data_IF_560144266710
#
_entry.id   IF_560144266710
#
_cell.length_a   1.000
_cell.length_b   1.000
_cell.length_c   1.000
_cell.angle_alpha   90.00
_cell.angle_beta   90.00
_cell.angle_gamma   90.00
#
_symmetry.space_group_name_H-M   'P 1'
#
loop_
_entity.id
_entity.type
_entity.pdbx_description
1 polymer ?
#
# COMPACT_ATOMS: atom_id res chain seq x y z
N UNK A 1 -34.62 11.06 15.53
CA UNK A 1 -34.08 9.63 14.54
C UNK A 1 -35.26 8.77 14.26
N UNK A 2 -36.13 7.89 14.74
CA UNK A 2 -37.21 7.51 14.69
C UNK A 2 -38.22 8.28 13.33
N UNK A 3 -38.38 9.60 13.78
CA UNK A 3 -39.22 10.61 12.49
C UNK A 3 -38.08 10.39 11.36
N UNK A 4 -36.73 10.55 11.20
CA UNK A 4 -36.10 10.33 9.87
C UNK A 4 -36.13 9.10 9.49
N UNK A 5 -36.44 7.95 10.14
CA UNK A 5 -36.54 6.12 9.50
C UNK A 5 -37.56 6.14 9.08
N UNK A 6 -38.72 6.83 9.44
CA UNK A 6 -40.18 6.73 8.83
C UNK A 6 -40.21 7.61 7.42
N UNK A 7 -39.74 8.90 7.76
CA UNK A 7 -39.65 9.77 6.33
C UNK A 7 -38.75 8.87 4.99
N UNK A 8 -37.32 8.30 5.56
CA UNK A 8 -36.76 7.41 4.60
C UNK A 8 -37.43 6.22 3.99
N UNK A 9 -38.58 5.81 5.00
CA UNK A 9 -39.32 4.16 4.10
C UNK A 9 -40.01 4.94 3.21
N UNK A 10 -40.08 6.40 3.29
CA UNK A 10 -41.13 6.55 2.06
C UNK A 10 -40.02 7.39 0.75
N UNK A 11 -39.31 8.02 1.02
CA UNK A 11 -38.11 8.34 0.23
C UNK A 11 -37.55 7.41 -0.33
N UNK A 12 -37.10 6.53 0.11
CA UNK A 12 -36.26 5.45 -0.65
C UNK A 12 -36.89 5.12 -1.96
N UNK A 13 -38.49 4.25 -1.89
CA UNK A 13 -38.94 3.86 -2.85
C UNK A 13 -39.35 4.97 -4.07
N UNK A 14 -38.93 6.10 -3.29
CA UNK A 14 -39.61 7.55 -4.27
C UNK A 14 -38.38 7.66 -4.70
N UNK A 15 -37.24 7.38 -4.76
CA UNK A 15 -35.77 8.07 -5.59
C UNK A 15 -35.69 6.76 -6.33
N UNK A 16 -35.93 5.10 -5.87
CA UNK A 16 -35.20 4.34 -6.88
C UNK A 16 -36.40 4.44 -8.00
N UNK A 17 -37.41 4.84 -8.12
CA UNK A 17 -38.89 5.43 -9.02
C UNK A 17 -38.13 6.84 -9.97
N UNK A 18 -38.02 7.35 -9.20
CA UNK A 18 -37.45 9.13 -10.09
C UNK A 18 -36.31 9.73 -10.29
N UNK A 19 -35.06 8.84 -9.63
CA UNK A 19 -34.04 9.40 -9.33
C UNK A 19 -33.48 10.81 -9.11
N UNK A 20 -34.82 11.31 -8.54
CA UNK A 20 -34.57 12.78 -8.04
C UNK A 20 -33.45 13.67 -7.26
N UNK A 21 -32.68 14.31 -7.90
CA UNK A 21 -31.74 14.32 -7.01
C UNK A 21 -32.10 15.17 -5.53
N UNK A 22 -33.49 16.04 -5.34
CA UNK A 22 -33.84 16.73 -4.68
C UNK A 22 -34.73 15.65 -3.38
N UNK A 23 -34.93 14.22 -4.08
CA UNK A 23 -34.93 13.43 -3.11
C UNK A 23 -34.03 12.85 -2.17
N UNK A 24 -33.30 13.05 -3.60
CA UNK A 24 -31.62 12.49 -2.65
C UNK A 24 -30.82 13.10 -1.79
N UNK A 25 -31.34 14.67 -1.50
CA UNK A 25 -30.39 15.56 -1.06
C UNK A 25 -31.40 15.06 0.37
N UNK A 26 -32.78 15.04 0.31
CA UNK A 26 -33.02 14.77 1.84
C UNK A 26 -32.84 13.39 2.48
N UNK A 27 -32.68 12.58 1.54
CA UNK A 27 -32.08 11.06 2.20
C UNK A 27 -30.83 10.88 2.88
N UNK A 28 -30.08 12.32 2.32
CA UNK A 28 -28.70 12.33 2.80
C UNK A 28 -28.75 13.06 4.53
N UNK A 29 -29.48 13.82 4.03
CA UNK A 29 -29.70 14.56 5.20
C UNK A 29 -30.52 13.88 6.34
N UNK A 30 -31.10 12.92 6.24
CA UNK A 30 -32.44 12.32 7.33
C UNK A 30 -31.00 10.77 7.49
N UNK A 31 -30.17 10.64 6.91
CA UNK A 31 -29.09 9.56 7.37
C UNK A 31 -28.31 10.04 7.42
N UNK A 32 -27.71 11.02 7.38
CA UNK A 32 -27.00 11.76 8.30
C UNK A 32 -27.46 11.98 9.96
N UNK A 33 -28.97 11.90 10.38
CA UNK A 33 -29.09 11.75 11.86
C UNK A 33 -28.91 10.49 12.28
N UNK A 34 -28.34 9.24 11.91
CA UNK A 34 -28.22 7.89 12.29
C UNK A 34 -27.23 8.03 12.74
N UNK A 35 -27.34 6.49 14.00
CA UNK A 35 -25.86 6.91 15.02
C UNK A 35 -24.59 6.26 13.73
N UNK A 36 -23.31 7.13 14.21
CA UNK A 36 -22.14 6.36 13.92
C UNK A 36 -21.44 5.41 15.15
N UNK A 37 -21.77 5.74 16.19
CA UNK A 37 -21.01 5.32 17.55
C UNK A 37 -21.93 4.49 18.13
N UNK A 38 -21.90 3.31 19.27
CA UNK A 38 -22.46 3.07 20.34
C UNK A 38 -22.13 3.56 21.62
N UNK A 39 -20.81 4.45 21.60
CA UNK A 39 -20.63 5.09 23.00
C UNK A 39 -19.76 3.99 23.69
N UNK A 40 -19.61 3.02 23.27
CA UNK A 40 -19.02 1.41 23.87
C UNK A 40 -17.47 1.43 23.68
N UNK A 41 -16.78 1.62 24.59
CA UNK A 41 -15.32 1.46 24.38
C UNK A 41 -14.50 0.40 24.10
N UNK A 42 -13.95 -0.14 23.06
CA UNK A 42 -13.13 -1.42 22.48
C UNK A 42 -12.35 -2.24 23.94
N UNK A 43 -13.56 -3.27 24.27
CA UNK A 43 -13.30 -3.98 25.29
C UNK A 43 -11.88 -4.90 25.43
N UNK A 44 -10.54 -4.53 24.58
CA UNK A 44 -9.43 -4.94 24.78
C UNK A 44 -8.52 -4.40 24.37
N UNK A 45 -7.04 -4.04 24.63
CA UNK A 45 -6.14 -3.40 23.96
C UNK A 45 -5.46 -4.11 22.78
N UNK A 46 -5.39 -5.13 22.95
CA UNK A 46 -5.13 -5.94 21.97
C UNK A 46 -5.73 -6.31 20.47
N UNK A 47 -7.07 -6.02 20.90
CA UNK A 47 -8.18 -5.87 19.58
C UNK A 47 -7.89 -4.54 18.69
N UNK A 48 -8.09 -3.36 19.42
CA UNK A 48 -6.97 -2.27 18.50
C UNK A 48 -5.87 -2.35 18.05
N UNK A 49 -5.22 -3.28 18.56
CA UNK A 49 -3.85 -2.70 18.05
C UNK A 49 -3.92 -4.13 16.72
N UNK A 50 -4.88 -5.27 17.09
CA UNK A 50 -4.53 -5.87 15.88
C UNK A 50 -5.90 -5.24 14.63
N UNK A 51 -6.64 -4.69 14.62
CA UNK A 51 -6.86 -3.46 14.11
C UNK A 51 -6.47 -3.23 13.12
N UNK A 52 -6.06 -1.95 14.21
CA UNK A 52 -4.59 -1.34 13.22
C UNK A 52 -3.84 -1.87 12.68
N UNK A 53 -3.18 -2.91 13.01
CA UNK A 53 -2.12 -3.55 12.10
C UNK A 53 -2.91 -4.37 10.95
N UNK A 54 -4.22 -4.32 11.31
CA UNK A 54 -4.71 -5.06 9.24
C UNK A 54 -4.99 -3.64 8.56
N UNK A 55 -5.02 -2.85 8.89
CA UNK A 55 -5.23 -1.50 8.56
C UNK A 55 -4.14 -0.60 8.18
N UNK A 56 -3.36 -0.60 9.04
CA UNK A 56 -1.42 -0.59 7.87
C UNK A 56 -1.24 -1.44 7.01
N UNK A 57 -1.18 -2.85 7.12
CA UNK A 57 -1.03 -3.89 6.14
C UNK A 57 -1.43 -3.69 4.99
N UNK A 58 -2.96 -3.69 5.02
CA UNK A 58 -3.58 -2.87 3.95
C UNK A 58 -3.49 -1.70 2.73
N UNK A 59 -2.67 -0.86 3.84
CA UNK A 59 -2.49 0.53 3.64
C UNK A 59 -1.18 0.29 2.49
N UNK A 60 -0.47 -0.35 3.20
CA UNK A 60 1.20 -0.96 2.71
C UNK A 60 0.65 -2.10 1.60
N UNK A 61 0.48 -3.05 1.19
CA UNK A 61 -0.24 -3.65 0.55
C UNK A 61 -0.57 -3.17 -0.65
N UNK A 62 -1.37 -2.11 -0.60
CA UNK A 62 -2.19 -1.76 -1.93
C UNK A 62 -1.67 -0.04 -2.09
N UNK A 63 -0.46 0.14 -1.37
CA UNK A 63 0.29 1.58 -1.64
C UNK A 63 -0.06 2.03 -3.08
N UNK A 64 -0.20 3.09 -3.42
CA UNK A 64 -0.94 4.14 -4.34
C UNK A 64 -2.20 3.44 -5.29
N UNK A 65 -2.75 2.37 -4.72
CA UNK A 65 -4.24 1.90 -4.91
C UNK A 65 -5.11 3.22 -4.47
N UNK A 66 -6.08 3.68 -5.69
CA UNK A 66 -7.04 4.81 -4.80
C UNK A 66 -8.83 4.32 -4.90
N UNK A 67 -9.00 2.92 -5.25
CA UNK A 67 -10.27 2.81 -5.48
C UNK A 67 -10.68 1.56 -4.20
N UNK A 68 -10.30 1.80 -2.97
CA UNK A 68 -10.86 0.87 -1.99
C UNK A 68 -11.04 1.60 -0.56
N UNK A 69 -11.55 1.65 0.39
CA UNK A 69 -11.74 1.62 1.55
C UNK A 69 -11.62 0.34 2.17
N UNK A 70 -10.87 0.78 4.01
CA UNK A 70 -10.14 -0.06 4.96
C UNK A 70 -11.11 0.73 5.40
N UNK A 71 -11.57 -0.17 6.65
CA UNK A 71 -12.18 0.17 8.01
C UNK A 71 -12.51 -0.82 9.42
N UNK A 72 -12.45 -0.14 10.09
CA UNK A 72 -12.70 -0.87 11.61
C UNK A 72 -13.92 -0.05 12.48
N UNK A 73 -14.40 -1.39 13.05
CA UNK A 73 -15.74 -0.82 13.86
C UNK A 73 -16.95 0.42 13.40
N UNK A 74 -16.46 0.22 12.10
CA UNK A 74 -17.56 1.18 11.46
C UNK A 74 -19.01 0.51 11.48
N UNK A 75 -20.47 1.30 11.84
CA UNK A 75 -21.54 0.96 11.80
C UNK A 75 -21.90 0.83 10.12
N UNK A 76 -22.14 -0.14 9.72
CA UNK A 76 -23.01 -0.51 8.32
C UNK A 76 -24.47 -0.84 8.70
N UNK A 77 -24.95 0.43 8.01
CA UNK A 77 -26.79 0.40 7.27
C UNK A 77 -27.30 -0.63 6.51
N UNK A 78 -27.91 -1.67 6.63
CA UNK A 78 -27.97 -2.56 5.44
C UNK A 78 -29.55 -2.28 5.11
N UNK A 79 -30.41 -2.13 6.10
CA UNK A 79 -31.54 -1.60 6.57
C UNK A 79 -32.63 -0.76 7.21
N UNK A 80 -33.19 0.00 6.71
CA UNK A 80 -34.39 0.36 8.04
C UNK A 80 -34.69 -0.14 9.24
N UNK A 81 -34.96 -1.41 9.00
CA UNK A 81 -34.98 -2.40 9.97
C UNK A 81 -34.13 -2.32 11.16
N UNK A 82 -32.63 -2.62 10.56
CA UNK A 82 -31.57 -2.72 11.23
C UNK A 82 -31.61 -0.89 12.04
N UNK A 83 -31.53 0.03 11.23
CA UNK A 83 -30.93 1.32 11.40
C UNK A 83 -32.22 1.54 12.88
N UNK A 84 -33.54 1.06 12.81
CA UNK A 84 -34.41 1.55 13.71
C UNK A 84 -33.80 0.56 15.04
N UNK A 85 -33.86 -0.60 14.76
CA UNK A 85 -32.97 -1.92 16.26
C UNK A 85 -32.05 -0.77 16.56
N UNK A 86 -31.12 -0.41 15.99
CA UNK A 86 -30.03 0.48 16.72
C UNK A 86 -30.62 1.56 17.34
N UNK A 87 -31.40 2.38 16.81
CA UNK A 87 -31.99 3.55 17.13
C UNK A 87 -32.50 3.28 18.49
N UNK A 88 -32.99 2.09 18.49
CA UNK A 88 -33.77 1.77 19.90
C UNK A 88 -32.45 0.82 20.84
N UNK A 89 -31.77 1.47 20.56
CA UNK A 89 -30.76 0.41 21.36
C UNK A 89 -30.96 -0.80 21.95
N UNK A 90 -31.08 -1.92 20.66
CA UNK A 90 -31.63 -3.08 20.74
C UNK A 90 -30.01 -4.07 21.23
N UNK A 91 -30.00 -5.05 21.86
CA UNK A 91 -28.42 -5.13 22.03
C UNK A 91 -27.79 -6.16 20.97
N UNK A 92 -28.86 -6.79 20.22
CA UNK A 92 -28.41 -8.00 19.29
C UNK A 92 -28.14 -6.92 18.04
N UNK A 93 -28.57 -5.91 17.85
CA UNK A 93 -28.91 -4.96 16.55
C UNK A 93 -27.15 -5.39 15.65
N UNK A 94 -27.15 -5.44 15.01
CA UNK A 94 -25.92 -5.52 13.91
C UNK A 94 -25.20 -4.13 13.88
N UNK A 95 -24.32 -3.77 14.29
CA UNK A 95 -23.47 -2.43 14.25
C UNK A 95 -22.55 -2.54 12.88
N UNK A 96 -21.59 -2.96 13.21
CA UNK A 96 -20.38 -3.55 12.22
C UNK A 96 -19.49 -4.53 12.46
N UNK A 97 -18.14 -4.73 11.02
CA UNK A 97 -17.52 -5.67 11.56
C UNK A 97 -16.32 -5.12 12.30
N UNK A 98 -15.55 -5.82 13.06
CA UNK A 98 -14.35 -5.35 13.35
C UNK A 98 -13.26 -4.49 12.72
N UNK A 99 -13.48 -5.74 11.01
CA UNK A 99 -12.62 -4.82 10.55
C UNK A 99 -13.10 -5.52 9.00
N UNK A 100 -13.31 -4.31 7.42
CA UNK A 100 -13.71 -4.61 6.66
C UNK A 100 -12.50 -3.73 5.64
N UNK A 101 -12.96 -4.52 4.09
CA UNK A 101 -12.63 -3.89 2.75
C UNK A 101 -13.77 -4.17 2.14
N UNK A 102 -13.22 -2.35 1.48
CA UNK A 102 -14.10 -2.73 0.16
C UNK A 102 -14.09 -1.67 -1.10
N UNK A 103 -13.85 -2.46 -2.05
CA UNK A 103 -13.25 -2.36 -3.17
C UNK A 103 -13.99 -1.83 -4.44
N UNK A 104 -13.49 -0.76 -5.43
CA UNK A 104 -14.54 -0.30 -6.71
C UNK A 104 -15.32 1.09 -5.96
N UNK A 105 -14.92 1.69 -4.63
CA UNK A 105 -15.15 3.19 -4.20
C UNK A 105 -14.13 3.64 -4.12
N UNK A 106 -14.82 5.04 -4.10
CA UNK A 106 -14.21 6.20 -3.76
C UNK A 106 -13.70 6.46 -2.14
N UNK A 107 -12.50 6.60 -2.21
CA UNK A 107 -11.97 6.88 -0.57
C UNK A 107 -11.76 7.74 -0.57
N UNK A 108 -12.14 9.07 -1.47
CA UNK A 108 -12.13 10.60 -1.30
C UNK A 108 -12.94 11.27 -0.59
N UNK A 109 -14.54 10.89 -0.36
CA UNK A 109 -15.59 10.77 0.69
C UNK A 109 -15.14 10.27 1.66
N UNK A 110 -15.80 11.88 2.84
CA UNK A 110 -15.81 10.96 4.24
C UNK A 110 -17.16 10.20 4.73
N UNK A 111 -16.82 9.52 5.58
CA UNK A 111 -18.02 8.87 5.77
C UNK A 111 -17.28 8.39 7.02
N UNK A 112 -18.50 8.67 8.34
CA UNK A 112 -18.35 8.42 9.49
C UNK A 112 -18.87 6.75 9.96
N UNK A 113 -19.91 6.62 8.80
CA UNK A 113 -20.53 5.29 8.94
C UNK A 113 -20.69 4.45 7.55
N UNK A 114 -21.34 3.58 7.35
CA UNK A 114 -21.21 2.84 5.83
C UNK A 114 -22.87 2.74 5.68
N UNK A 115 -23.50 3.37 4.58
CA UNK A 115 -24.93 3.17 4.21
C UNK A 115 -25.25 2.50 3.23
N UNK A 116 -25.82 1.42 3.17
CA UNK A 116 -25.74 0.85 1.76
C UNK A 116 -26.64 1.27 0.99
N UNK A 117 -27.75 1.88 0.75
CA UNK A 117 -28.44 2.85 0.32
C UNK A 117 -28.03 4.05 -0.57
N UNK A 118 -27.17 4.48 0.22
CA UNK A 118 -26.26 5.57 0.02
C UNK A 118 -25.09 5.40 -1.42
N UNK A 119 -24.71 4.06 -0.62
CA UNK A 119 -23.35 3.47 -1.37
C UNK A 119 -23.75 2.62 -3.08
N UNK A 120 -25.01 2.55 -3.43
CA UNK A 120 -25.58 1.93 -4.07
C UNK A 120 -25.13 0.32 -3.80
N UNK A 121 -25.70 0.34 -2.60
CA UNK A 121 -25.71 -1.49 -1.72
C UNK A 121 -25.00 -2.14 -1.97
N UNK A 122 -23.26 -1.25 -2.56
CA UNK A 122 -21.77 -2.18 -1.94
C UNK A 122 -21.68 -2.28 -0.40
N UNK A 123 -20.83 -3.63 -0.28
CA UNK A 123 -21.30 -4.25 0.74
C UNK A 123 -19.54 -4.64 1.10
N UNK A 124 -18.71 -4.69 2.27
CA UNK A 124 -17.04 -5.68 2.26
C UNK A 124 -16.91 -6.40 1.42
N UNK A 125 -16.32 -6.63 0.45
CA UNK A 125 -15.23 -7.68 -0.29
C UNK A 125 -14.58 -8.57 0.60
N UNK A 126 -14.19 -8.09 1.77
CA UNK A 126 -13.71 -8.96 2.79
C UNK A 126 -13.98 -8.31 4.16
N UNK A 127 -14.17 -9.33 4.70
CA UNK A 127 -14.68 -9.07 6.50
C UNK A 127 -13.32 -10.06 7.59
N UNK A 128 -13.04 -9.27 8.26
CA UNK A 128 -12.50 -10.09 9.42
C UNK A 128 -12.88 -9.53 10.63
N UNK A 129 -13.41 -10.82 12.00
CA UNK A 129 -14.24 -10.59 12.91
C UNK A 129 -12.92 -11.08 14.21
N UNK A 130 -12.96 -10.13 15.44
CA UNK A 130 -12.01 -10.39 15.89
C UNK A 130 -12.21 -11.15 17.37
N UNK A 131 -12.79 -12.13 17.40
CA UNK A 131 -13.67 -12.83 18.49
C UNK A 131 -13.03 -12.40 19.99
N UNK A 132 -13.69 -12.00 20.83
CA UNK A 132 -13.71 -12.14 22.10
C UNK A 132 -14.47 -12.96 22.85
N UNK A 133 -14.17 -13.10 24.16
CA UNK A 133 -15.39 -13.87 24.79
C UNK A 133 -17.14 -13.89 24.72
N UNK A 134 -17.43 -12.59 25.09
CA UNK A 134 -18.71 -12.01 24.70
C UNK A 134 -19.13 -11.85 23.82
N UNK A 135 -18.47 -11.89 22.52
CA UNK A 135 -19.34 -11.59 20.75
C UNK A 135 -18.67 -12.97 20.61
N UNK A 136 -18.14 -13.73 20.77
CA UNK A 136 -17.45 -14.95 19.90
C UNK A 136 -18.97 -16.12 19.13
N UNK A 137 -20.24 -15.93 19.80
CA UNK A 137 -21.18 -16.94 19.82
C UNK A 137 -22.06 -16.07 18.54
N UNK A 138 -22.04 -14.27 18.84
CA UNK A 138 -23.33 -13.97 17.63
C UNK A 138 -22.39 -13.86 16.17
N UNK A 139 -20.64 -13.37 16.56
CA UNK A 139 -19.86 -13.61 15.05
C UNK A 139 -19.42 -14.90 14.24
N UNK A 140 -20.12 -15.98 15.02
CA UNK A 140 -19.94 -16.87 14.52
C UNK A 140 -21.06 -17.59 13.99
N UNK A 141 -22.60 -16.53 14.21
CA UNK A 141 -23.53 -17.33 13.62
C UNK A 141 -24.65 -16.17 12.95
N UNK A 142 -24.73 -15.27 13.53
CA UNK A 142 -25.62 -13.90 13.06
C UNK A 142 -25.34 -13.60 12.51
N UNK A 143 -23.94 -12.74 12.46
CA UNK A 143 -22.70 -11.64 11.79
C UNK A 143 -22.79 -12.43 10.44
N UNK A 144 -22.33 -14.18 10.85
CA UNK A 144 -21.96 -15.26 9.02
C UNK A 144 -23.14 -14.76 8.67
N UNK A 145 -24.39 -14.89 9.06
CA UNK A 145 -25.87 -14.99 7.94
C UNK A 145 -25.47 -13.64 7.43
N UNK A 146 -25.23 -12.92 7.95
CA UNK A 146 -25.68 -11.48 7.18
C UNK A 146 -24.61 -11.09 6.34
N UNK A 147 -23.39 -11.30 6.51
CA UNK A 147 -22.36 -11.29 5.56
C UNK A 147 -22.28 -12.13 4.30
N UNK A 148 -23.44 -13.57 4.44
CA UNK A 148 -23.05 -14.41 3.77
C UNK A 148 -24.43 -13.87 2.56
N UNK A 149 -25.79 -13.55 3.51
CA UNK A 149 -26.94 -13.28 2.63
C UNK A 149 -27.37 -12.10 2.16
N UNK A 150 -27.13 -11.32 2.89
CA UNK A 150 -27.18 -9.88 2.60
C UNK A 150 -25.95 -8.68 2.07
N UNK A 151 -25.27 -8.95 3.01
CA UNK A 151 -23.55 -8.40 2.24
C UNK A 151 -22.81 -9.17 0.83
N UNK A 152 -23.26 -10.43 1.08
CA UNK A 152 -22.67 -11.06 -0.11
C UNK A 152 -21.32 -11.28 0.17
N UNK A 153 -20.32 -10.95 0.86
CA UNK A 153 -19.39 -10.57 1.21
C UNK A 153 -18.22 -12.06 0.59
N UNK A 154 -17.33 -11.93 -0.22
CA UNK A 154 -16.46 -12.87 -0.74
C UNK A 154 -16.09 -13.43 -0.07
N UNK A 155 -15.06 -12.94 1.10
CA UNK A 155 -14.09 -13.71 1.76
C UNK A 155 -14.78 -13.20 3.42
N UNK A 156 -14.75 -13.62 4.63
CA UNK A 156 -14.88 -13.78 5.91
C UNK A 156 -13.56 -14.61 6.52
N UNK A 157 -13.67 -14.05 7.60
CA UNK A 157 -12.35 -14.37 8.79
C UNK A 157 -12.98 -14.18 9.61
N UNK A 158 -12.23 -14.97 11.06
CA UNK A 158 -12.44 -14.81 12.34
C UNK A 158 -11.29 -15.10 13.11
N UNK A 159 -11.06 -14.42 13.58
CA UNK A 159 -9.93 -15.07 15.12
C UNK A 159 -10.07 -14.74 16.28
N UNK A 160 -9.66 -15.68 17.09
CA UNK A 160 -9.76 -15.80 18.82
C UNK A 160 -8.49 -16.12 19.03
N UNK A 161 -7.81 -14.77 19.54
CA UNK A 161 -6.42 -14.40 19.80
C UNK A 161 -6.09 -15.61 20.88
N UNK A 162 -6.90 -15.62 22.19
CA UNK A 162 -6.58 -16.33 23.56
C UNK A 162 -6.98 -17.70 23.19
N UNK A 163 -7.36 -18.00 22.30
CA UNK A 163 -8.12 -19.55 22.49
C UNK A 163 -7.14 -20.22 21.15
N UNK A 164 -6.35 -19.40 20.30
CA UNK A 164 -5.62 -19.17 19.10
C UNK A 164 -6.20 -19.98 18.07
N UNK A 165 -7.42 -20.17 17.37
CA UNK A 165 -8.76 -20.53 16.38
C UNK A 165 -8.77 -19.22 15.37
N UNK A 166 -8.62 -19.79 14.44
CA UNK A 166 -8.54 -18.76 13.19
C UNK A 166 -9.54 -19.77 11.87
N UNK A 167 -10.49 -19.38 11.25
CA UNK A 167 -11.15 -19.46 10.17
C UNK A 167 -11.52 -19.11 9.04
N UNK A 168 -11.43 -19.11 8.53
CA UNK A 168 -11.78 -18.67 7.03
C UNK A 168 -12.78 -19.19 6.20
N UNK A 169 -13.37 -18.37 5.36
CA UNK A 169 -14.50 -18.88 4.65
C UNK A 169 -14.44 -17.71 3.45
N UNK A 170 -15.15 -18.68 2.38
CA UNK A 170 -15.49 -18.01 0.70
C UNK A 170 -16.49 -18.47 -0.02
N UNK A 171 -17.17 -17.52 -0.27
CA UNK A 171 -18.50 -17.48 -0.78
C UNK A 171 -18.57 -18.08 -1.79
N UNK A 172 -18.94 -19.50 -2.10
CA UNK A 172 -19.47 -20.15 -3.30
C UNK A 172 -20.59 -20.37 -3.32
N UNK A 173 -21.37 -19.78 -5.00
CA UNK A 173 -23.01 -20.01 -5.42
C UNK A 173 -23.23 -19.89 -4.05
N UNK A 174 -22.98 -18.59 -3.26
CA UNK A 174 -23.94 -17.95 -2.19
C UNK A 174 -23.86 -18.76 -0.76
N UNK A 175 -22.89 -19.68 -1.04
CA UNK A 175 -22.99 -20.03 0.43
C UNK A 175 -21.23 -19.92 0.78
N UNK A 176 -21.38 -20.05 2.16
CA UNK A 176 -19.94 -19.62 2.76
C UNK A 176 -19.36 -21.05 2.80
N UNK A 177 -18.24 -21.25 2.35
CA UNK A 177 -17.36 -22.47 2.25
C UNK A 177 -16.30 -22.23 2.86
N UNK A 178 -15.49 -23.18 3.79
CA UNK A 178 -14.32 -23.20 4.68
C UNK A 178 -13.29 -22.94 3.50
N UNK A 179 -12.17 -21.90 3.87
CA UNK A 179 -11.18 -22.04 3.12
C UNK A 179 -9.95 -23.06 3.56
N UNK A 180 -9.49 -23.71 2.61
CA UNK A 180 -8.14 -24.81 2.52
C UNK A 180 -7.13 -23.86 3.17
N UNK A 181 -6.19 -24.74 4.12
CA UNK A 181 -5.73 -24.01 4.72
C UNK A 181 -3.56 -24.90 4.35
N UNK A 182 -2.93 -24.07 3.96
CA UNK A 182 -1.34 -24.59 3.61
C UNK A 182 -0.76 -25.37 5.18
N UNK A 183 0.28 -25.39 5.08
CA UNK A 183 1.10 -26.50 6.03
C UNK A 183 1.75 -25.70 7.45
N UNK A 184 1.46 -24.48 7.04
CA UNK A 184 1.44 -23.10 8.16
C UNK A 184 0.31 -22.97 8.73
N UNK A 185 -1.36 -23.28 8.07
CA UNK A 185 -2.44 -23.00 8.46
C UNK A 185 -2.46 -21.51 8.37
N UNK A 186 -1.86 -21.22 7.37
CA UNK A 186 -2.59 -19.65 6.61
C UNK A 186 -3.61 -20.31 5.52
N UNK A 187 -4.61 -18.99 5.10
CA UNK A 187 -5.37 -19.20 4.16
C UNK A 187 -5.35 -18.04 3.13
N UNK A 188 -5.70 -18.65 1.75
CA UNK A 188 -5.47 -17.59 0.71
C UNK A 188 -6.47 -16.64 0.78
N UNK A 189 -5.90 -15.18 0.55
CA UNK A 189 -7.13 -14.24 0.11
C UNK A 189 -7.32 -13.63 -1.02
N UNK A 190 -8.31 -14.31 -2.11
CA UNK A 190 -8.28 -14.02 -3.22
C UNK A 190 -8.51 -12.26 -3.60
N UNK A 191 -8.98 -11.93 -2.26
CA UNK A 191 -9.38 -10.12 -2.63
C UNK A 191 -8.13 -9.36 -2.21
N UNK A 192 -7.81 -10.13 -1.23
CA UNK A 192 -5.78 -9.14 -0.79
C UNK A 192 -4.91 -9.61 -1.92
N UNK A 193 -4.34 -10.86 -2.39
CA UNK A 193 -3.95 -11.67 -3.56
C UNK A 193 -2.57 -12.16 -2.27
N UNK A 194 -2.86 -12.11 -0.70
CA UNK A 194 -2.25 -12.99 -0.13
C UNK A 194 -2.98 -13.66 0.65
N UNK A 195 -1.81 -14.61 1.75
CA UNK A 195 -2.10 -15.31 2.65
C UNK A 195 -2.81 -14.74 4.03
N UNK A 196 -3.64 -15.03 4.09
CA UNK A 196 -3.96 -14.42 5.97
C UNK A 196 -3.78 -15.43 6.67
N UNK A 197 -3.18 -15.20 8.24
CA UNK A 197 -2.48 -16.35 8.74
C UNK A 197 -2.18 -15.61 10.21
N UNK A 198 -1.67 -16.35 11.20
CA UNK A 198 -1.23 -16.48 12.34
C UNK A 198 -0.20 -16.46 12.68
N UNK A 199 0.60 -15.39 12.77
CA UNK A 199 2.56 -14.94 12.42
C UNK A 199 2.16 -14.57 13.89
N UNK A 200 3.49 -15.20 14.95
CA UNK A 200 3.97 -14.46 15.98
C UNK A 200 5.27 -13.25 15.21
N UNK A 201 5.17 -12.33 15.76
CA UNK A 201 5.46 -11.27 15.15
C UNK A 201 5.63 -9.91 16.69
N UNK A 202 6.60 -8.88 16.40
CA UNK A 202 6.00 -8.02 17.43
C UNK A 202 5.27 -6.59 16.89
N UNK A 203 4.35 -5.63 17.00
CA UNK A 203 4.19 -4.94 16.64
C UNK A 203 4.02 -3.87 18.17
N UNK A 204 3.94 -2.73 18.02
CA UNK A 204 3.87 -1.47 18.76
C UNK A 204 4.50 -2.14 19.66
N UNK A 205 5.62 -2.46 20.14
CA UNK A 205 6.64 -3.17 21.06
C UNK A 205 6.05 -4.73 22.20
N UNK A 206 4.79 -4.95 21.47
CA UNK A 206 4.50 -6.11 21.83
C UNK A 206 5.10 -7.26 20.91
N UNK A 207 5.10 -8.33 21.60
CA UNK A 207 5.38 -9.60 21.08
C UNK A 207 4.18 -10.35 21.18
N UNK A 208 3.20 -10.83 20.61
CA UNK A 208 2.44 -11.42 20.25
C UNK A 208 2.19 -12.45 18.77
N UNK A 209 1.01 -12.96 18.82
CA UNK A 209 0.60 -13.91 17.62
C UNK A 209 -0.33 -12.78 17.17
N UNK A 210 -0.10 -12.00 16.42
CA UNK A 210 -0.74 -11.66 15.32
C UNK A 210 -1.12 -12.09 14.33
N UNK A 211 -2.81 -11.84 13.97
CA UNK A 211 -3.24 -12.17 12.28
C UNK A 211 -2.34 -11.38 11.51
N UNK A 212 -1.98 -12.06 10.38
CA UNK A 212 -0.91 -11.05 9.77
C UNK A 212 -1.63 -11.36 7.95
N UNK A 213 -1.49 -10.35 7.32
CA UNK A 213 -1.01 -10.73 5.39
C UNK A 213 0.78 -11.04 5.72
N UNK A 214 0.24 -12.02 4.88
CA UNK A 214 1.76 -12.86 3.94
C UNK A 214 1.60 -12.66 2.83
N UNK A 215 2.98 -12.27 2.44
CA UNK A 215 3.25 -12.33 0.63
C UNK A 215 3.10 -13.83 0.22
N UNK A 216 3.29 -14.35 -1.10
CA UNK A 216 3.21 -15.60 -1.61
C UNK A 216 4.54 -16.35 -1.27
N UNK A 217 5.82 -15.66 -0.89
CA UNK A 217 6.98 -16.23 -0.35
C UNK A 217 7.23 -16.22 1.02
N UNK A 218 5.94 -16.21 1.75
CA UNK A 218 6.13 -16.18 3.30
C UNK A 218 6.76 -15.29 4.08
N UNK A 219 7.08 -14.50 3.53
CA UNK A 219 7.24 -12.90 4.49
C UNK A 219 6.19 -11.93 4.74
N UNK A 220 6.18 -11.55 6.05
CA UNK A 220 5.00 -10.99 6.50
C UNK A 220 5.17 -9.61 5.78
N UNK A 221 3.85 -9.36 5.40
CA UNK A 221 3.50 -7.39 4.61
C UNK A 221 3.99 -6.57 5.89
N UNK A 222 4.40 -5.73 5.78
CA UNK A 222 4.83 -5.12 6.88
C UNK A 222 4.01 -4.02 6.94
N UNK A 223 4.15 -3.25 8.29
CA UNK A 223 3.37 -2.37 8.63
C UNK A 223 3.79 -1.41 8.42
N UNK A 224 3.14 -0.14 8.57
CA UNK A 224 3.28 1.18 8.10
C UNK A 224 4.90 1.48 8.15
N UNK A 225 5.41 1.42 9.53
CA UNK A 225 6.09 1.77 10.25
C UNK A 225 8.00 1.21 10.23
N UNK A 226 7.16 -0.16 10.00
CA UNK A 226 8.31 -1.22 8.68
C UNK A 226 9.02 -0.91 7.64
N UNK A 227 7.44 -0.84 7.13
CA UNK A 227 7.61 -0.22 5.53
C UNK A 227 8.26 1.31 5.64
N UNK A 228 8.35 2.46 6.14
CA UNK A 228 9.01 3.53 6.18
C UNK A 228 10.73 3.17 6.32
N UNK A 229 10.92 2.17 7.45
CA UNK A 229 11.97 2.22 7.76
C UNK A 229 12.57 1.08 6.65
N UNK A 230 12.00 0.39 5.70
CA UNK A 230 13.06 -0.30 4.50
C UNK A 230 13.01 0.77 3.28
N UNK A 231 11.66 1.18 3.31
CA UNK A 231 11.89 2.98 2.53
C UNK A 231 13.09 3.67 2.27
N UNK A 232 13.63 4.24 3.86
CA UNK A 232 14.16 5.36 3.96
C UNK A 232 15.91 4.45 4.08
N UNK A 233 16.00 2.64 4.41
CA UNK A 233 17.06 2.37 4.29
C UNK A 233 17.68 2.58 2.31
N UNK A 234 16.31 1.71 2.02
CA UNK A 234 16.22 2.03 0.61
C UNK A 234 17.24 3.35 -0.39
N UNK A 235 16.29 4.31 0.14
CA UNK A 235 16.76 5.49 -0.51
C UNK A 235 18.05 6.15 -0.07
N UNK A 236 18.58 5.85 1.09
CA UNK A 236 19.92 6.02 1.75
C UNK A 236 21.35 5.72 1.14
N UNK A 237 20.80 4.68 0.57
CA UNK A 237 21.83 3.26 0.04
C UNK A 237 21.52 3.68 -1.99
N UNK A 238 20.69 4.02 -2.36
CA UNK A 238 20.67 4.41 -3.28
C UNK A 238 21.31 5.88 -3.61
N UNK A 239 21.34 7.20 -2.51
CA UNK A 239 22.06 7.83 -2.67
C UNK A 239 23.66 7.71 -1.89
N UNK A 240 23.92 7.07 -1.43
CA UNK A 240 25.28 6.55 -1.71
C UNK A 240 25.97 5.95 -2.71
N UNK A 241 25.30 5.05 -3.37
CA UNK A 241 25.81 4.42 -4.59
C UNK A 241 25.75 5.98 -5.85
N UNK A 242 24.75 6.84 -6.03
CA UNK A 242 24.84 7.91 -6.71
C UNK A 242 25.93 8.90 -6.06
N UNK A 243 26.59 9.06 -4.97
CA UNK A 243 27.19 9.99 -4.71
C UNK A 243 28.92 9.17 -5.19
N UNK A 244 28.76 7.71 -5.08
CA UNK A 244 30.12 7.26 -5.28
C UNK A 244 30.39 7.32 -7.08
N UNK A 245 28.96 7.05 -7.99
CA UNK A 245 29.09 6.78 -9.37
C UNK A 245 29.76 8.39 -9.77
N UNK A 246 29.08 9.36 -8.86
CA UNK A 246 29.51 11.01 -9.37
C UNK A 246 31.08 11.34 -9.16
N UNK A 247 31.50 10.48 -7.69
CA UNK A 247 32.93 10.30 -7.60
C UNK A 247 34.15 9.91 -8.67
N UNK A 248 33.60 8.98 -8.72
CA UNK A 248 33.91 8.27 -10.19
C UNK A 248 34.03 8.43 -11.66
N UNK A 249 33.07 9.09 -12.19
CA UNK A 249 32.97 10.06 -12.65
C UNK A 249 33.96 11.12 -13.04
N UNK A 250 34.16 11.87 -11.74
CA UNK A 250 34.55 13.18 -11.74
C UNK A 250 36.05 12.72 -11.87
N UNK A 251 36.45 11.32 -11.46
CA UNK A 251 38.41 10.98 -10.92
C UNK A 251 38.42 11.13 -12.94
N UNK A 252 37.44 10.03 -13.30
CA UNK A 252 37.82 9.63 -14.28
C UNK A 252 37.98 11.35 -15.59
N UNK A 253 37.08 11.84 -15.38
CA UNK A 253 37.12 13.16 -16.14
C UNK A 253 38.35 13.98 -15.84
N UNK A 254 39.38 13.75 -14.34
CA UNK A 254 40.15 14.77 -14.41
C UNK A 254 41.56 14.01 -14.79
N UNK A 255 41.05 12.50 -14.99
CA UNK A 255 42.30 11.60 -15.86
C UNK A 255 42.41 11.88 -17.40
N UNK A 256 41.10 11.70 -17.93
CA UNK A 256 40.90 11.83 -19.28
C UNK A 256 41.64 13.95 -19.69
N UNK A 257 41.59 14.79 -18.95
CA UNK A 257 42.17 15.72 -19.06
C UNK A 257 43.71 15.68 -19.27
N UNK A 258 43.93 15.56 -18.02
CA UNK A 258 46.09 15.35 -17.78
C UNK A 258 46.15 14.45 -18.84
N UNK A 259 45.58 13.26 -19.51
CA UNK A 259 46.18 12.79 -20.37
C UNK A 259 46.17 13.28 -21.79
N UNK A 260 45.11 14.02 -21.94
CA UNK A 260 44.86 15.20 -22.94
C UNK A 260 45.81 16.20 -22.89
N UNK A 261 46.57 16.86 -21.46
CA UNK A 261 47.01 18.21 -21.31
C UNK A 261 48.56 17.13 -21.78
N UNK A 262 49.18 15.84 -21.41
CA UNK A 262 50.58 15.08 -21.91
C UNK A 262 50.58 15.17 -22.86
N UNK A 263 48.92 14.65 -23.53
CA UNK A 263 49.61 14.44 -25.14
C UNK A 263 49.54 15.74 -26.13
N UNK A 264 49.27 16.70 -25.28
CA UNK A 264 49.81 18.17 -25.93
C UNK A 264 50.74 18.38 -26.06
N UNK A 265 51.23 18.40 -24.75
CA UNK A 265 52.97 19.21 -24.59
C UNK A 265 53.67 17.58 -25.61
N UNK A 266 53.30 17.00 -25.26
CA UNK A 266 54.46 15.85 -25.84
C UNK A 266 54.59 16.22 -27.98
N UNK A 267 53.01 16.13 -28.43
CA UNK A 267 53.15 17.17 -29.94
C UNK A 267 53.73 18.26 -29.76
N UNK A 268 53.90 19.35 -28.97
CA UNK A 268 54.18 20.47 -29.46
C UNK A 268 56.09 20.59 -28.80
N UNK A 269 56.58 19.40 -28.20
CA UNK A 269 57.61 19.05 -28.08
C UNK A 269 58.02 17.97 -29.77
N UNK A 270 57.63 17.12 -30.14
CA UNK A 270 58.07 16.81 -31.54
C UNK A 270 58.05 17.75 -32.40
N UNK A 271 56.80 18.65 -32.73
CA UNK A 271 56.93 19.75 -33.27
C UNK A 271 58.24 20.54 -32.96
N UNK A 272 58.83 20.98 -32.06
CA UNK A 272 60.07 21.76 -31.67
C UNK A 272 61.37 20.99 -32.59
N UNK A 273 61.21 19.62 -31.89
CA UNK A 273 62.35 18.69 -32.71
C UNK A 273 62.06 18.59 -34.04
N UNK A 274 61.24 18.78 -34.27
CA UNK A 274 61.18 18.51 -35.97
C UNK A 274 61.84 19.82 -36.81
N UNK A 275 60.96 20.75 -36.15
CA UNK A 275 61.65 22.10 -36.59
C UNK A 275 63.28 22.45 -36.41
N UNK A 276 63.89 22.02 -35.13
CA UNK A 276 64.99 22.65 -34.98
C UNK A 276 66.00 21.07 -36.04
N UNK A 277 65.64 19.95 -36.41
CA UNK A 277 65.84 19.19 -37.27
C UNK A 277 65.78 19.86 -38.76
N UNK A 278 65.11 20.36 -39.25
CA UNK A 278 65.10 21.12 -40.69
C UNK A 278 65.76 22.38 -40.32
N UNK A 279 65.92 23.05 -39.34
CA UNK A 279 66.99 23.85 -39.51
C UNK A 279 68.48 23.63 -39.29
N UNK A 280 68.63 22.42 -38.97
CA UNK A 280 70.32 21.58 -38.47
C UNK A 280 70.23 21.69 -40.10
N UNK A 281 69.38 20.47 -40.58
CA UNK A 281 69.12 20.18 -42.11
C UNK A 281 69.80 21.32 -43.35
N UNK A 282 68.98 22.12 -42.67
CA UNK A 282 68.98 23.43 -43.37
C UNK A 282 70.33 24.38 -43.82
N UNK A 283 70.66 24.04 -42.32
CA UNK A 283 72.57 24.35 -42.47
C UNK A 283 73.64 23.78 -42.46
N UNK A 284 72.98 22.89 -42.31
CA UNK A 284 73.94 21.71 -43.19
C UNK A 284 74.68 21.56 -44.68
N UNK A 285 73.00 22.29 -45.24
CA UNK A 285 72.96 21.90 -47.02
C UNK A 285 73.97 23.48 -47.22
N UNK A 286 73.79 24.35 -46.63
CA UNK A 286 74.14 25.71 -46.74
C UNK A 286 76.10 25.76 -46.37
N UNK A 287 76.56 25.18 -45.51
CA UNK A 287 77.50 24.98 -45.34
C UNK A 287 78.34 23.85 -46.34
N UNK A 288 77.84 22.52 -47.37
CA UNK A 288 77.82 21.77 -47.91
C UNK A 288 77.87 22.56 -49.70
N UNK A 289 77.22 23.81 -49.47
CA UNK A 289 77.28 24.71 -50.74
C UNK A 289 78.20 25.46 -50.38
N UNK A 290 78.51 26.04 -49.64
CA UNK A 290 79.52 26.89 -49.21
C UNK A 290 81.10 26.14 -49.30
N UNK A 291 81.26 25.20 -48.97
CA UNK A 291 82.58 24.36 -49.30
C UNK A 291 82.68 23.82 -51.18
N UNK A 292 81.34 23.39 -51.30
CA UNK A 292 81.73 23.29 -52.99
C UNK A 292 82.14 24.63 -53.67
N UNK A 293 81.25 25.82 -53.14
CA UNK A 293 82.44 27.23 -53.52
C UNK A 293 83.59 27.80 -53.49
N UNK A 294 84.43 26.97 -52.49
CA UNK A 294 85.36 26.96 -51.95
C UNK A 294 86.45 25.87 -52.78
N UNK A 295 86.31 25.21 -53.45
CA UNK A 295 86.97 24.09 -54.08
C UNK A 295 86.79 22.51 -53.60
N UNK A 296 86.63 22.76 -52.12
CA UNK A 296 86.89 21.49 -51.31
C UNK A 296 85.30 20.48 -51.41
N UNK A 297 85.74 19.30 -52.33
CA UNK A 297 84.64 18.25 -52.39
C UNK A 297 84.23 17.54 -51.35
N UNK A 298 83.20 17.75 -50.56
CA UNK A 298 82.46 17.15 -49.35
C UNK A 298 81.19 15.96 -49.83
N UNK A 299 82.05 14.88 -49.85
CA UNK A 299 80.74 13.47 -49.54
C UNK A 299 79.69 13.82 -48.67
#
# INVERSE_FOLDING_TARGET
>A
MKRAIAELRVLLPLYERTGDPAVYAEIERLTELLPAEDGIPMEFFWHYQQMRLLVEMTQVLWHGRTDYVVGGNNFIYYSLDQAEAVVDDVPTAYRGPDFFIITGVDPSRQREKWVGWMEGYKYPDLIIELLSKTTAAQDRTTKKEIYQNIFRTQEYFWYHAYRREFEGFELVDGVYVPKARNERGWMWSDVLGVWVGVYPSVFDHRRFRWLRFIYPDGTPVPHKTEWFEVQQRVAEEQRRLAEEQRLLAEQARQQAEQERLRAEQARQQAEQERLRAEQATAELERLKQRLRALGEDVE
#
